data_IF_537121821068
#
_entry.id   IF_537121821068
#
_cell.length_a   1.000
_cell.length_b   1.000
_cell.length_c   1.000
_cell.angle_alpha   90.00
_cell.angle_beta   90.00
_cell.angle_gamma   90.00
#
_symmetry.space_group_name_H-M   'P 1'
#
loop_
_entity.id
_entity.type
_entity.pdbx_description
1 polymer ?
#
# COMPACT_ATOMS: atom_id res chain seq x y z
N UNK A 1 -18.13 -2.82 15.39
CA UNK A 1 -19.62 -3.33 15.02
C UNK A 1 -19.36 -3.46 13.53
N UNK A 2 -19.56 -5.02 12.48
CA UNK A 2 -19.47 -5.06 11.36
C UNK A 2 -21.42 -4.83 11.04
N UNK A 3 -20.79 -4.10 10.04
CA UNK A 3 -22.07 -3.38 9.08
C UNK A 3 -22.00 -4.21 7.44
N UNK A 4 -23.51 -4.41 7.04
CA UNK A 4 -23.45 -5.13 5.98
C UNK A 4 -22.22 -4.60 4.85
N UNK A 5 -22.24 -3.15 4.90
CA UNK A 5 -21.04 -2.08 3.31
C UNK A 5 -20.02 -2.80 4.05
N UNK A 6 -19.91 -3.00 4.49
CA UNK A 6 -18.29 -3.07 5.23
C UNK A 6 -17.95 -4.52 4.46
N UNK A 7 -18.95 -5.05 4.86
CA UNK A 7 -19.20 -7.03 4.43
C UNK A 7 -18.67 -7.03 3.10
N UNK A 8 -19.23 -6.10 2.23
CA UNK A 8 -19.38 -6.38 0.80
C UNK A 8 -18.12 -5.79 0.11
N UNK A 9 -17.63 -4.47 0.71
CA UNK A 9 -16.84 -3.70 0.67
C UNK A 9 -15.67 -5.05 1.00
N UNK A 10 -15.41 -5.71 1.96
CA UNK A 10 -14.25 -6.33 2.35
C UNK A 10 -14.20 -7.47 1.28
N UNK A 11 -15.06 -8.28 1.01
CA UNK A 11 -15.59 -9.08 0.11
C UNK A 11 -14.69 -8.54 -1.47
N UNK A 12 -15.51 -7.41 -1.99
CA UNK A 12 -15.24 -6.81 -3.04
C UNK A 12 -13.11 -6.63 -3.63
N UNK A 13 -12.62 -5.89 -2.07
CA UNK A 13 -11.38 -5.93 -2.02
C UNK A 13 -10.84 -7.49 -2.54
N UNK A 14 -11.23 -8.40 -1.25
CA UNK A 14 -10.56 -9.87 -1.64
C UNK A 14 -10.97 -10.43 -3.16
N UNK A 15 -11.75 -10.44 -3.78
CA UNK A 15 -12.19 -11.32 -4.82
C UNK A 15 -11.36 -10.54 -5.84
N UNK A 16 -11.10 -9.20 -5.90
CA UNK A 16 -9.97 -8.60 -6.80
C UNK A 16 -8.24 -8.36 -6.24
N UNK A 17 -8.06 -8.85 -4.83
CA UNK A 17 -7.02 -8.98 -4.44
C UNK A 17 -6.42 -10.69 -5.04
N UNK A 18 -7.17 -11.26 -5.13
CA UNK A 18 -7.50 -12.68 -5.85
C UNK A 18 -6.83 -13.13 -6.86
N UNK A 19 -7.25 -11.73 -7.74
CA UNK A 19 -7.24 -12.16 -9.06
C UNK A 19 -6.17 -11.20 -9.73
N UNK A 20 -4.83 -10.46 -8.71
CA UNK A 20 -3.84 -9.68 -8.98
C UNK A 20 -3.94 -8.48 -9.68
N UNK A 21 -5.32 -8.14 -9.14
CA UNK A 21 -5.34 -6.79 -9.71
C UNK A 21 -5.24 -5.62 -8.43
N UNK A 22 -5.29 -4.21 -8.90
CA UNK A 22 -5.09 -2.87 -7.92
C UNK A 22 -6.16 -2.49 -7.48
N UNK A 23 -6.69 -1.89 -6.12
CA UNK A 23 -7.75 -1.31 -5.53
C UNK A 23 -7.78 -0.52 -5.11
N UNK A 24 -8.51 0.50 -5.36
CA UNK A 24 -8.66 1.97 -5.13
C UNK A 24 -10.22 2.61 -4.40
N UNK A 25 -10.00 2.88 -2.91
CA UNK A 25 -11.68 2.83 -2.36
C UNK A 25 -11.02 4.64 -2.17
N UNK A 26 -12.29 5.03 -2.95
CA UNK A 26 -12.04 6.48 -2.73
C UNK A 26 -13.55 6.75 -1.46
N UNK A 27 -13.97 8.08 -1.35
CA UNK A 27 -15.00 8.76 -0.24
C UNK A 27 -14.38 9.69 0.60
N UNK A 28 -15.90 10.31 1.37
CA UNK A 28 -15.59 11.05 2.18
C UNK A 28 -14.75 10.55 3.89
N UNK A 29 -14.27 11.10 4.45
CA UNK A 29 -13.89 11.02 5.38
C UNK A 29 -14.51 10.47 6.62
N UNK A 30 -14.14 9.52 7.37
CA UNK A 30 -15.13 8.84 8.06
C UNK A 30 -15.93 8.05 7.52
N UNK A 31 -15.85 7.79 6.94
CA UNK A 31 -16.86 6.56 6.18
C UNK A 31 -16.35 5.08 6.16
N UNK A 32 -15.71 4.61 7.25
CA UNK A 32 -14.91 3.47 7.56
C UNK A 32 -14.31 2.57 6.14
N UNK A 33 -13.31 3.04 5.56
CA UNK A 33 -12.62 2.76 4.64
C UNK A 33 -11.68 1.75 4.76
N UNK A 34 -10.82 2.82 6.20
CA UNK A 34 -9.76 1.86 6.26
C UNK A 34 -10.36 0.68 7.04
N UNK A 35 -11.54 0.84 7.73
CA UNK A 35 -12.18 -0.54 8.53
C UNK A 35 -12.51 -1.74 7.56
N UNK A 36 -13.08 -1.04 6.30
CA UNK A 36 -13.15 -2.24 4.95
C UNK A 36 -11.50 -3.23 5.21
N UNK A 37 -11.02 -2.32 4.46
CA UNK A 37 -9.53 -2.59 4.21
C UNK A 37 -9.02 -3.04 5.39
N UNK A 38 -8.98 -3.18 6.86
CA UNK A 38 -8.48 -4.11 7.59
C UNK A 38 -9.33 -5.15 7.73
N UNK A 39 -10.94 -5.21 7.76
CA UNK A 39 -11.18 -6.55 7.74
C UNK A 39 -10.98 -7.44 6.54
N UNK A 40 -10.87 -7.08 4.98
CA UNK A 40 -10.31 -7.70 4.15
C UNK A 40 -8.93 -8.17 4.55
N UNK A 41 -8.20 -7.71 4.56
CA UNK A 41 -6.95 -7.95 5.38
C UNK A 41 -6.18 -8.76 6.07
N UNK A 42 -7.54 -9.08 7.31
CA UNK A 42 -8.04 -10.27 8.66
C UNK A 42 -8.10 -11.51 7.73
N UNK A 43 -9.00 -11.39 6.75
CA UNK A 43 -9.45 -12.47 5.72
C UNK A 43 -8.50 -12.78 5.27
N UNK A 44 -7.24 -11.95 4.74
CA UNK A 44 -6.33 -12.22 3.66
C UNK A 44 -5.19 -12.82 4.41
N UNK A 45 -5.27 -12.92 5.69
CA UNK A 45 -3.97 -13.25 6.54
C UNK A 45 -3.94 -14.93 6.31
N UNK A 46 -3.17 -15.31 5.54
CA UNK A 46 -2.68 -16.65 4.76
C UNK A 46 -1.72 -17.05 4.38
N UNK A 47 -1.13 -18.09 5.12
CA UNK A 47 0.14 -18.77 4.14
C UNK A 47 0.59 -18.15 3.42
N UNK A 48 -0.43 -17.44 2.26
CA UNK A 48 -0.15 -17.41 0.75
C UNK A 48 -0.14 -15.98 0.17
N UNK A 49 -0.23 -15.23 1.98
CA UNK A 49 -0.05 -13.22 1.40
C UNK A 49 0.27 -12.79 3.02
N UNK A 50 1.64 -12.51 2.10
CA UNK A 50 1.95 -11.37 2.86
C UNK A 50 1.35 -9.71 3.08
N UNK A 51 0.99 -9.43 3.78
CA UNK A 51 0.47 -8.03 3.82
C UNK A 51 0.71 -7.16 4.65
N UNK A 52 1.91 -5.97 3.98
CA UNK A 52 2.19 -4.89 4.50
C UNK A 52 1.70 -3.22 4.63
N UNK A 53 1.26 -2.83 5.48
CA UNK A 53 0.69 -1.01 5.54
C UNK A 53 1.57 -0.47 5.62
N UNK A 54 2.02 0.07 4.41
CA UNK A 54 2.75 1.28 3.89
C UNK A 54 1.88 2.43 4.67
N UNK A 55 2.25 3.22 5.71
CA UNK A 55 2.03 4.46 5.96
C UNK A 55 3.10 5.42 5.48
N UNK A 56 2.44 6.60 4.63
CA UNK A 56 2.88 7.72 4.36
C UNK A 56 2.76 9.25 5.50
N UNK A 57 3.69 10.02 5.73
CA UNK A 57 4.18 11.41 6.51
C UNK A 57 4.95 11.87 5.79
N UNK A 58 5.12 13.19 6.02
CA UNK A 58 5.80 14.81 5.48
C UNK A 58 7.16 14.37 6.05
N UNK A 59 7.59 12.89 6.06
CA UNK A 59 9.02 12.70 6.54
C UNK A 59 9.24 11.82 5.90
N UNK A 60 8.54 10.70 5.75
CA UNK A 60 8.71 9.48 4.75
C UNK A 60 9.32 10.23 2.90
N UNK A 61 10.66 9.76 3.11
CA UNK A 61 11.20 9.55 1.60
C UNK A 61 10.94 8.61 0.80
N UNK A 62 11.64 8.53 -0.34
CA UNK A 62 11.62 7.37 -1.46
C UNK A 62 12.50 5.81 -0.90
N UNK A 63 13.27 6.20 -0.48
CA UNK A 63 14.47 5.17 0.33
C UNK A 63 13.65 4.70 1.82
N UNK A 64 12.68 5.03 2.32
CA UNK A 64 12.58 4.12 3.24
C UNK A 64 11.03 3.41 2.89
N UNK A 65 10.30 4.17 1.55
CA UNK A 65 9.50 3.05 1.45
C UNK A 65 10.07 1.65 0.25
N UNK A 66 11.34 2.30 -0.35
CA UNK A 66 12.03 1.03 -0.61
C UNK A 66 12.68 0.19 0.06
N UNK A 67 13.45 0.39 1.11
CA UNK A 67 13.75 -0.54 1.92
C UNK A 67 12.43 -1.18 2.85
N UNK A 68 11.15 -0.46 3.07
CA UNK A 68 10.12 -1.27 3.34
C UNK A 68 9.92 -2.57 2.41
N UNK A 69 9.79 -2.22 1.43
CA UNK A 69 9.41 -2.60 0.34
C UNK A 69 10.16 -4.38 0.44
N UNK A 70 12.02 -3.61 0.07
CA UNK A 70 12.78 -5.04 -0.05
C UNK A 70 12.93 -5.69 1.37
N UNK A 71 12.43 -5.48 2.51
CA UNK A 71 12.27 -6.01 3.42
C UNK A 71 11.41 -7.18 2.99
N UNK A 72 10.07 -7.07 2.63
CA UNK A 72 9.45 -8.02 1.84
C UNK A 72 9.41 -8.95 0.95
N UNK A 73 10.57 -8.43 -0.21
CA UNK A 73 10.85 -9.11 -1.33
C UNK A 73 12.18 -9.90 -0.94
N UNK A 74 12.41 -10.92 -1.34
CA UNK A 74 13.58 -11.82 -1.76
C UNK A 74 14.35 -11.51 -2.96
N UNK A 75 15.30 -11.78 -3.00
CA UNK A 75 16.31 -11.59 -4.47
C UNK A 75 16.23 -12.85 -4.86
N UNK A 76 15.47 -12.74 -6.22
CA UNK A 76 15.72 -14.22 -6.59
C UNK A 76 16.88 -14.52 -7.81
N UNK A 77 17.41 -13.11 -8.28
CA UNK A 77 17.75 -13.24 -9.30
C UNK A 77 19.33 -11.65 -9.02
N UNK A 78 19.76 -11.34 -10.39
CA UNK A 78 20.83 -10.58 -10.89
C UNK A 78 19.89 -8.88 -10.58
N UNK A 79 19.04 -8.88 -10.69
CA UNK A 79 17.91 -7.43 -10.68
C UNK A 79 17.11 -8.02 -10.50
N UNK A 80 16.42 -9.16 -10.41
CA UNK A 80 14.82 -9.87 -9.93
C UNK A 80 14.47 -9.63 -7.87
N UNK A 81 13.43 -8.61 -7.93
CA UNK A 81 13.51 -9.04 -6.45
C UNK A 81 11.23 -9.51 -7.12
N UNK A 82 11.18 -10.71 -5.86
CA UNK A 82 9.79 -11.03 -5.51
C UNK A 82 9.62 -11.47 -4.43
N UNK A 83 8.48 -11.52 -3.90
CA UNK A 83 7.83 -12.23 -2.86
C UNK A 83 8.35 -13.56 -2.50
N UNK A 84 8.37 -13.82 -1.58
CA UNK A 84 9.10 -15.68 -0.68
C UNK A 84 8.05 -16.60 -1.91
N UNK A 85 8.83 -17.22 -2.24
CA UNK A 85 8.37 -18.46 -3.30
C UNK A 85 7.14 -19.22 -2.93
N UNK A 86 6.21 -18.91 -3.74
CA UNK A 86 4.82 -19.60 -3.12
C UNK A 86 3.65 -18.53 -2.07
N UNK A 87 4.49 -17.08 -1.73
CA UNK A 87 3.47 -16.34 -1.58
C UNK A 87 3.60 -15.09 -2.49
N UNK A 88 1.81 -14.06 -2.45
CA UNK A 88 2.11 -13.18 -2.73
C UNK A 88 1.71 -12.05 -1.75
N UNK A 89 2.79 -10.65 -2.39
CA UNK A 89 2.88 -9.71 -0.99
C UNK A 89 1.77 -8.58 -1.83
N UNK A 90 0.71 -8.52 -0.26
CA UNK A 90 0.09 -7.13 -1.01
C UNK A 90 0.30 -5.97 -0.37
N UNK A 91 0.59 -4.99 -0.65
CA UNK A 91 0.90 -3.32 -0.17
C UNK A 91 -0.47 -2.84 -0.10
N UNK A 92 -0.73 -2.48 1.10
CA UNK A 92 -1.99 -1.06 1.18
C UNK A 92 -1.26 -0.08 1.86
N UNK A 93 -2.37 0.89 1.18
CA UNK A 93 -1.98 2.29 1.68
C UNK A 93 -3.35 3.26 2.69
N UNK A 94 -3.06 3.20 3.52
CA UNK A 94 -4.33 3.73 4.47
C UNK A 94 -4.31 5.54 4.52
N UNK A 95 -3.32 5.84 4.45
CA UNK A 95 -3.68 7.37 4.37
C UNK A 95 -2.15 8.03 3.27
N UNK A 96 -3.43 8.38 2.10
CA UNK A 96 -2.80 9.25 1.23
C UNK A 96 -2.89 10.72 1.72
N UNK A 97 -3.43 11.09 3.20
CA UNK A 97 -3.01 12.47 3.38
C UNK A 97 -1.12 12.94 3.16
N UNK A 98 -0.61 12.60 1.99
CA UNK A 98 0.39 13.32 1.45
C UNK A 98 0.18 14.86 1.38
N UNK A 99 0.34 15.77 2.07
CA UNK A 99 0.10 17.53 1.64
C UNK A 99 0.13 17.34 0.25
N UNK A 100 -0.72 17.69 -1.15
CA UNK A 100 -0.25 17.44 -2.74
C UNK A 100 1.04 18.06 -3.28
N UNK A 101 2.16 17.42 -3.23
CA UNK A 101 2.73 17.86 -3.74
C UNK A 101 3.77 19.03 -4.06
N UNK A 102 3.47 20.12 -3.34
CA UNK A 102 4.52 21.72 -3.59
C UNK A 102 4.73 22.26 -2.41
N UNK A 103 4.96 21.85 -1.29
CA UNK A 103 5.02 22.81 0.20
C UNK A 103 6.72 23.12 0.37
N UNK A 104 7.88 22.54 -0.66
CA UNK A 104 9.02 22.33 -0.12
C UNK A 104 9.54 22.54 -1.68
N UNK A 105 9.07 22.38 -2.83
CA UNK A 105 9.49 21.95 -4.25
C UNK A 105 9.81 23.47 -4.41
N UNK A 106 9.64 24.90 -4.01
CA UNK A 106 9.57 26.18 -3.92
C UNK A 106 10.42 26.96 -3.65
N UNK A 107 11.51 26.78 -2.39
CA UNK A 107 12.80 27.62 -1.80
C UNK A 107 14.16 26.68 -1.75
N UNK A 108 14.55 25.56 -2.22
CA UNK A 108 16.06 25.71 -2.38
C UNK A 108 16.20 24.44 -3.47
N UNK A 109 16.89 24.70 -4.71
CA UNK A 109 17.64 24.19 -5.08
C UNK A 109 18.01 22.94 -4.79
N UNK A 110 18.79 21.74 -5.31
CA UNK A 110 19.63 21.26 -4.79
C UNK A 110 19.96 19.32 -4.38
N UNK A 111 18.09 18.91 -4.57
CA UNK A 111 18.10 17.38 -4.12
C UNK A 111 16.73 16.99 -4.41
N UNK A 112 16.90 16.37 -6.00
CA UNK A 112 15.98 15.64 -6.49
C UNK A 112 15.58 14.00 -5.04
N UNK A 113 14.87 14.18 -4.51
CA UNK A 113 14.41 13.13 -3.70
C UNK A 113 12.78 12.17 -5.02
N UNK A 114 13.18 11.52 -5.33
CA UNK A 114 12.28 11.13 -6.23
C UNK A 114 10.47 10.91 -5.04
N UNK A 115 9.80 10.96 -5.33
CA UNK A 115 8.61 10.80 -5.10
C UNK A 115 8.17 9.42 -4.65
N UNK A 116 7.91 8.91 -3.61
CA UNK A 116 6.98 7.67 -3.10
C UNK A 116 5.92 7.14 -3.80
N UNK A 117 4.95 8.04 -4.81
CA UNK A 117 4.73 7.39 -5.50
C UNK A 117 4.63 7.35 -6.96
N UNK A 118 6.09 7.76 -7.61
CA UNK A 118 6.55 7.29 -8.56
C UNK A 118 6.95 5.98 -8.79
N UNK A 119 7.15 5.51 -7.81
CA UNK A 119 8.04 3.94 -7.51
C UNK A 119 6.86 3.11 -7.37
N UNK A 120 5.66 3.58 -7.51
CA UNK A 120 4.34 2.39 -7.52
C UNK A 120 3.72 2.21 -8.90
N UNK A 121 4.78 2.22 -10.02
CA UNK A 121 4.82 2.10 -11.17
C UNK A 121 4.92 0.05 -11.45
#
# INVERSE_FOLDING_TARGET
VRTIGMASCSQLVWMTCSRQKQVLLCGQSGSGKSACLREAMANMKSSHHRVVKLAFHERTQAKDVQDTVDSLLEKRGRDTFGPPTGSTCVIWVDDLSLPSVACATARRAGQASAQPLELIR
#
